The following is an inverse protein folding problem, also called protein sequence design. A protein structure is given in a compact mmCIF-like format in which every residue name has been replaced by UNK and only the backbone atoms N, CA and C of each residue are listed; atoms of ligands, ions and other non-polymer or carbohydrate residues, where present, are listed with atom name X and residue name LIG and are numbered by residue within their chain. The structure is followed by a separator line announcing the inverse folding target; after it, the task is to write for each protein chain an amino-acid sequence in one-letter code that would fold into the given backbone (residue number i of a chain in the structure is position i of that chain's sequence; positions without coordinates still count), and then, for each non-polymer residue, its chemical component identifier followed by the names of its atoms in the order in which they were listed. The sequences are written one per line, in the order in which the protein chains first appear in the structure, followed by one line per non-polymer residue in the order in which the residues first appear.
data_IF_529010048697
#
_entry.id   IF_529010048697
#
_cell.length_a   1.000
_cell.length_b   1.000
_cell.length_c   1.000
_cell.angle_alpha   90.00
_cell.angle_beta   90.00
_cell.angle_gamma   90.00
#
_symmetry.space_group_name_H-M   'P 1'
#
loop_
_entity.id
_entity.type
_entity.pdbx_description
1 polymer ?
#
# COMPACT_ATOMS: atom_id res chain seq x y z
N UNK A 1 -38.09 49.81 -11.26
CA UNK A 1 -38.19 48.90 -13.24
C UNK A 1 -36.47 48.57 -14.04
N UNK A 2 -35.85 49.32 -13.31
CA UNK A 2 -34.08 48.99 -13.66
C UNK A 2 -33.49 48.15 -13.11
N UNK A 3 -33.89 47.21 -11.91
CA UNK A 3 -33.46 46.13 -11.35
C UNK A 3 -34.31 44.86 -11.92
N UNK A 4 -35.48 45.07 -12.05
CA UNK A 4 -36.36 43.80 -13.23
C UNK A 4 -35.64 43.80 -14.18
N UNK A 5 -35.61 45.01 -14.88
CA UNK A 5 -35.20 45.06 -16.06
C UNK A 5 -33.33 44.39 -16.69
N UNK A 6 -32.79 44.16 -15.24
CA UNK A 6 -31.32 43.87 -15.36
C UNK A 6 -31.49 41.97 -15.00
N UNK A 7 -32.43 41.58 -13.86
CA UNK A 7 -32.69 40.46 -13.68
C UNK A 7 -33.28 39.66 -14.98
N UNK A 8 -34.34 40.01 -15.81
CA UNK A 8 -34.82 39.80 -17.03
C UNK A 8 -33.66 39.40 -17.71
N UNK A 9 -32.85 40.64 -18.24
CA UNK A 9 -31.60 40.42 -18.87
C UNK A 9 -30.80 38.99 -18.42
N UNK A 10 -30.41 39.19 -17.27
CA UNK A 10 -29.41 38.38 -16.88
C UNK A 10 -29.87 36.51 -16.60
N UNK A 11 -31.53 36.44 -16.84
CA UNK A 11 -32.01 35.17 -16.98
C UNK A 11 -31.78 35.04 -18.18
N UNK A 12 -31.91 35.45 -19.16
CA UNK A 12 -31.86 35.42 -20.61
C UNK A 12 -30.14 34.96 -21.09
N UNK A 13 -29.66 35.37 -20.46
CA UNK A 13 -28.08 35.36 -20.80
C UNK A 13 -27.95 34.08 -20.43
N UNK A 14 -28.34 33.78 -18.88
CA UNK A 14 -28.27 32.79 -18.23
C UNK A 14 -28.59 31.65 -18.88
N UNK A 15 -30.33 31.43 -19.31
CA UNK A 15 -30.49 30.63 -20.30
C UNK A 15 -29.98 30.44 -22.11
N UNK A 16 -29.04 31.46 -22.15
CA UNK A 16 -28.21 31.01 -23.73
C UNK A 16 -27.15 30.32 -23.12
N UNK A 17 -26.66 30.58 -22.36
CA UNK A 17 -25.27 30.20 -21.68
C UNK A 17 -25.28 28.39 -21.33
N UNK A 18 -26.72 28.59 -20.86
CA UNK A 18 -27.05 26.86 -20.43
C UNK A 18 -27.36 25.94 -21.71
N UNK A 19 -27.68 26.41 -22.86
CA UNK A 19 -27.86 25.95 -24.10
C UNK A 19 -26.73 25.59 -24.71
N UNK A 20 -25.76 26.61 -24.72
CA UNK A 20 -24.23 26.63 -25.08
C UNK A 20 -24.02 25.98 -24.38
N UNK A 21 -24.17 25.18 -23.49
CA UNK A 21 -23.04 24.65 -22.75
C UNK A 21 -23.55 22.78 -22.81
N UNK A 22 -24.90 22.95 -23.14
CA UNK A 22 -25.23 21.78 -23.55
C UNK A 22 -25.08 21.11 -24.86
N UNK A 23 -24.84 22.33 -26.03
CA UNK A 23 -24.83 21.98 -27.14
C UNK A 23 -23.14 21.53 -27.32
N UNK A 24 -22.23 22.42 -26.41
CA UNK A 24 -20.88 21.79 -26.22
C UNK A 24 -20.73 20.15 -25.90
N UNK A 25 -21.13 20.09 -24.37
CA UNK A 25 -21.10 18.80 -24.04
C UNK A 25 -21.47 17.63 -24.99
N UNK A 26 -22.58 17.93 -26.01
CA UNK A 26 -23.27 17.01 -26.87
C UNK A 26 -22.38 16.88 -28.02
N UNK A 27 -21.23 17.68 -28.61
CA UNK A 27 -20.09 17.96 -29.35
C UNK A 27 -19.29 17.04 -28.99
N UNK A 28 -18.66 17.46 -27.62
CA UNK A 28 -17.38 16.52 -26.90
C UNK A 28 -17.94 15.05 -26.98
N UNK A 29 -19.29 14.81 -26.29
CA UNK A 29 -19.37 13.32 -26.07
C UNK A 29 -19.33 12.51 -27.61
N UNK A 30 -20.00 13.28 -28.28
CA UNK A 30 -20.47 12.53 -30.35
C UNK A 30 -18.61 12.61 -30.53
N UNK A 31 -17.43 13.70 -30.06
CA UNK A 31 -16.34 13.06 -30.51
C UNK A 31 -15.77 12.37 -29.40
N UNK A 32 -15.88 12.13 -28.46
CA UNK A 32 -15.37 10.99 -27.92
C UNK A 32 -15.67 9.70 -28.19
N UNK A 33 -16.68 9.89 -28.42
CA UNK A 33 -17.89 8.50 -28.92
C UNK A 33 -16.95 7.88 -30.51
N UNK A 34 -16.70 9.31 -31.17
CA UNK A 34 -15.89 8.66 -32.52
C UNK A 34 -14.41 8.37 -32.58
N UNK A 35 -13.80 9.20 -31.46
CA UNK A 35 -12.24 8.61 -31.48
C UNK A 35 -12.16 7.19 -30.53
N UNK A 36 -13.27 6.93 -29.66
CA UNK A 36 -13.11 5.77 -28.98
C UNK A 36 -13.36 4.60 -30.38
N UNK A 37 -14.28 4.82 -31.23
CA UNK A 37 -14.33 3.28 -32.12
C UNK A 37 -13.44 3.90 -33.06
N UNK A 38 -12.50 4.51 -32.93
CA UNK A 38 -10.89 4.50 -34.10
C UNK A 38 -9.80 4.10 -33.28
N UNK A 39 -9.63 4.50 -32.17
CA UNK A 39 -9.48 4.10 -31.16
C UNK A 39 -8.35 2.30 -30.86
N UNK A 40 -7.67 1.85 -31.50
CA UNK A 40 -7.12 0.56 -30.53
C UNK A 40 -5.97 1.18 -30.17
N UNK A 41 -6.18 0.55 -28.90
CA UNK A 41 -5.02 1.10 -27.85
C UNK A 41 -4.11 0.40 -28.14
N UNK A 42 -2.79 0.60 -28.72
CA UNK A 42 -1.75 -0.43 -29.02
C UNK A 42 -1.23 -0.41 -27.18
N UNK A 43 -0.45 -1.51 -26.64
CA UNK A 43 0.07 -1.57 -25.45
C UNK A 43 1.60 -0.64 -25.57
N UNK A 44 1.41 0.02 -24.34
CA UNK A 44 2.93 0.56 -24.99
C UNK A 44 4.02 -0.25 -24.49
N UNK A 45 4.52 -0.26 -25.62
CA UNK A 45 6.01 -1.23 -25.64
C UNK A 45 7.68 -0.26 -24.87
N UNK A 46 7.56 0.32 -24.04
CA UNK A 46 8.93 0.60 -23.69
C UNK A 46 9.88 -0.62 -23.43
N UNK A 47 11.48 0.09 -23.86
CA UNK A 47 12.58 -0.96 -22.94
C UNK A 47 12.70 -0.66 -21.76
N UNK A 48 13.19 -1.42 -21.04
CA UNK A 48 13.45 -1.95 -19.98
C UNK A 48 14.22 -0.27 -19.05
N UNK A 49 15.35 0.21 -20.04
CA UNK A 49 15.99 1.28 -19.74
C UNK A 49 14.94 2.81 -19.72
N UNK A 50 13.72 2.66 -20.69
CA UNK A 50 12.86 3.97 -20.71
C UNK A 50 12.16 3.69 -19.53
N UNK A 51 11.39 2.49 -19.38
CA UNK A 51 10.68 1.90 -18.29
C UNK A 51 11.00 2.65 -16.86
N UNK A 52 12.39 2.45 -16.54
CA UNK A 52 13.58 3.02 -15.30
C UNK A 52 12.96 4.53 -15.50
N UNK A 53 13.69 4.83 -16.29
CA UNK A 53 13.88 6.58 -16.56
C UNK A 53 12.55 7.29 -16.50
N UNK A 54 11.64 7.15 -16.96
CA UNK A 54 10.33 7.73 -17.25
C UNK A 54 9.23 7.47 -16.38
N UNK A 55 9.35 6.29 -15.58
CA UNK A 55 8.23 5.61 -14.66
C UNK A 55 8.85 5.82 -13.27
N UNK A 56 9.64 4.86 -13.51
CA UNK A 56 10.64 4.38 -12.15
C UNK A 56 11.40 5.51 -11.11
N UNK A 57 11.85 5.76 -11.87
CA UNK A 57 12.69 6.87 -11.40
C UNK A 57 12.34 8.25 -10.70
N UNK A 58 11.19 8.50 -11.57
CA UNK A 58 10.01 9.64 -11.37
C UNK A 58 8.99 9.33 -10.08
N UNK A 59 8.71 7.53 -10.10
CA UNK A 59 8.38 7.48 -8.46
C UNK A 59 8.72 7.52 -7.24
N UNK A 60 10.16 7.27 -7.22
CA UNK A 60 11.39 7.34 -6.84
C UNK A 60 11.19 8.67 -5.75
N UNK A 61 11.37 9.74 -7.08
CA UNK A 61 11.36 11.09 -6.98
C UNK A 61 10.29 11.83 -5.96
N UNK A 62 8.89 11.49 -6.24
CA UNK A 62 7.73 11.55 -5.79
C UNK A 62 7.30 11.18 -4.84
N UNK A 63 8.23 9.66 -4.00
CA UNK A 63 7.93 9.09 -2.79
C UNK A 63 9.30 9.77 -1.58
N UNK A 64 10.42 10.57 -2.19
CA UNK A 64 10.83 10.98 -1.68
C UNK A 64 12.70 10.65 -1.51
N UNK A 65 12.58 9.96 -2.34
CA UNK A 65 14.27 9.42 -2.62
C UNK A 65 15.35 10.41 -3.21
N UNK A 66 16.07 10.15 -3.00
CA UNK A 66 17.19 10.77 -3.76
C UNK A 66 18.25 9.87 -4.56
N UNK A 67 18.31 10.37 -6.04
CA UNK A 67 19.43 9.73 -6.74
C UNK A 67 20.86 9.44 -6.06
N UNK A 68 21.70 8.53 -5.93
CA UNK A 68 23.05 8.77 -5.50
C UNK A 68 23.10 8.69 -4.05
N UNK A 69 22.42 8.98 -3.12
CA UNK A 69 22.18 8.84 -1.86
C UNK A 69 21.71 8.12 -1.22
N UNK A 70 20.05 8.02 -1.75
CA UNK A 70 19.25 7.18 -1.14
C UNK A 70 19.25 5.67 -1.91
N UNK A 71 19.17 5.78 -3.08
CA UNK A 71 19.33 4.79 -4.19
C UNK A 71 20.26 4.69 -5.05
N UNK A 72 20.92 3.41 -5.50
CA UNK A 72 22.01 3.12 -6.42
C UNK A 72 21.50 2.56 -7.79
N UNK A 73 21.27 2.62 -8.90
CA UNK A 73 20.92 1.78 -10.41
C UNK A 73 22.23 0.82 -10.59
N UNK A 74 21.65 -0.08 -10.93
CA UNK A 74 22.44 -1.52 -11.38
C UNK A 74 23.82 -1.67 -10.44
N UNK A 75 23.57 -2.12 -9.59
CA UNK A 75 24.37 -2.37 -8.29
C UNK A 75 24.46 -4.07 -8.65
N UNK A 76 25.82 -3.80 -8.63
CA UNK A 76 26.50 -5.29 -8.62
C UNK A 76 26.22 -6.08 -7.36
N UNK A 77 25.75 -7.54 -7.42
CA UNK A 77 25.73 -8.72 -6.10
C UNK A 77 26.35 -9.64 -6.59
N UNK A 78 27.88 -10.02 -5.67
CA UNK A 78 28.36 -11.16 -6.17
C UNK A 78 27.84 -12.40 -5.45
N UNK A 79 27.62 -13.44 -5.83
CA UNK A 79 27.68 -15.25 -5.45
C UNK A 79 26.27 -15.15 -6.50
N UNK A 80 25.65 -14.78 -6.72
CA UNK A 80 24.17 -15.17 -7.75
C UNK A 80 25.09 -16.49 -8.49
N UNK A 81 23.73 -17.58 -8.45
CA UNK A 81 24.04 -19.17 -9.13
C UNK A 81 24.16 -18.53 -10.80
N UNK A 82 24.77 -18.10 -10.89
CA UNK A 82 25.52 -17.71 -12.74
C UNK A 82 26.67 -18.08 -13.37
N UNK A 83 26.89 -18.32 -14.39
CA UNK A 83 28.60 -18.32 -14.80
C UNK A 83 29.30 -17.54 -14.33
N UNK A 84 29.04 -16.06 -14.29
CA UNK A 84 29.52 -15.28 -13.85
C UNK A 84 29.71 -15.02 -12.12
N UNK A 85 29.27 -15.92 -11.76
CA UNK A 85 29.02 -15.25 -9.80
C UNK A 85 28.29 -13.66 -9.97
N UNK A 86 28.17 -13.10 -10.60
CA UNK A 86 27.73 -11.65 -10.24
C UNK A 86 26.50 -11.23 -11.32
N UNK A 87 25.43 -10.70 -9.92
CA UNK A 87 24.16 -10.68 -10.58
C UNK A 87 23.96 -8.67 -10.73
N UNK A 88 22.92 -8.05 -10.87
CA UNK A 88 23.01 -6.30 -11.06
C UNK A 88 21.83 -6.26 -10.99
N UNK A 89 21.46 -5.98 -9.90
CA UNK A 89 20.20 -5.70 -9.49
C UNK A 89 19.48 -4.22 -10.18
N UNK A 90 18.60 -3.85 -10.96
CA UNK A 90 18.18 -2.41 -11.56
C UNK A 90 18.10 -1.33 -10.40
N UNK A 91 17.70 -1.69 -8.93
CA UNK A 91 17.96 -0.70 -7.89
C UNK A 91 18.04 -0.98 -6.51
N UNK A 92 18.75 -0.72 -5.93
CA UNK A 92 19.20 -0.60 -4.00
C UNK A 92 18.76 0.37 -3.82
N UNK A 93 17.48 0.74 -2.44
CA UNK A 93 17.40 1.54 -1.78
C UNK A 93 17.91 1.33 -0.60
N UNK A 94 18.97 2.08 0.20
CA UNK A 94 19.43 2.45 1.72
C UNK A 94 18.76 3.16 2.53
N UNK A 95 18.71 3.09 3.51
CA UNK A 95 18.91 3.96 4.73
C UNK A 95 20.17 5.46 4.51
N UNK A 96 19.96 6.19 5.57
CA UNK A 96 21.33 6.80 5.81
C UNK A 96 22.47 6.25 6.66
N UNK A 97 22.13 5.21 7.10
CA UNK A 97 23.43 4.21 7.57
C UNK A 97 23.82 3.11 6.34
N UNK A 98 23.42 3.36 4.71
CA UNK A 98 24.19 2.52 4.09
C UNK A 98 23.26 1.15 4.13
N UNK A 99 21.96 0.82 5.07
CA UNK A 99 21.58 -0.55 5.19
C UNK A 99 20.26 -0.48 3.91
N UNK A 100 20.60 -1.53 3.25
CA UNK A 100 18.98 -1.91 2.28
C UNK A 100 18.40 -2.21 2.54
N UNK A 101 17.07 -1.29 1.91
CA UNK A 101 15.69 -1.26 2.99
C UNK A 101 14.72 -2.23 1.38
N UNK A 102 15.35 -1.67 0.04
CA UNK A 102 14.67 -2.63 -1.01
C UNK A 102 15.31 -2.78 -1.94
N UNK A 103 14.82 -3.65 -2.73
CA UNK A 103 15.48 -4.08 -3.64
C UNK A 103 14.14 -3.91 -4.83
N UNK A 104 14.39 -3.20 -6.15
CA UNK A 104 13.33 -3.07 -7.03
C UNK A 104 14.01 -3.82 -8.34
N UNK A 105 13.07 -5.14 -9.00
CA UNK A 105 13.20 -5.48 -10.39
C UNK A 105 12.33 -4.63 -11.32
N UNK A 106 12.93 -4.26 -12.38
CA UNK A 106 11.95 -3.52 -13.18
C UNK A 106 12.09 -4.64 -14.75
N UNK A 107 10.74 -4.03 -15.21
CA UNK A 107 10.69 -4.85 -16.68
C UNK A 107 9.76 -4.12 -17.27
N UNK A 108 9.95 -3.91 -18.74
CA UNK A 108 9.23 -3.43 -19.81
C UNK A 108 7.79 -3.07 -19.55
N UNK A 109 6.79 -2.36 -19.93
CA UNK A 109 6.00 -2.14 -19.87
C UNK A 109 4.76 -2.96 -20.26
N UNK A 110 5.19 -3.56 -21.01
CA UNK A 110 3.97 -4.79 -21.87
C UNK A 110 4.61 -5.98 -20.82
N UNK A 111 5.76 -6.08 -20.18
CA UNK A 111 5.85 -7.75 -19.28
C UNK A 111 5.47 -7.76 -18.06
N UNK A 112 5.09 -8.88 -18.09
CA UNK A 112 4.41 -9.34 -16.79
C UNK A 112 5.41 -8.96 -15.66
N UNK A 113 5.22 -8.31 -14.06
CA UNK A 113 6.39 -8.27 -12.96
C UNK A 113 6.27 -9.33 -12.64
N UNK A 114 5.52 -10.62 -12.70
CA UNK A 114 6.20 -11.87 -11.86
C UNK A 114 7.51 -12.27 -12.50
N UNK A 115 8.03 -12.07 -13.62
CA UNK A 115 9.09 -12.66 -14.65
C UNK A 115 10.35 -12.18 -13.96
N UNK A 116 10.44 -10.90 -12.72
CA UNK A 116 11.21 -10.56 -12.37
C UNK A 116 11.83 -11.19 -10.66
N UNK A 117 10.79 -11.87 -10.43
CA UNK A 117 10.08 -12.34 -9.41
C UNK A 117 11.50 -13.42 -8.06
N UNK A 118 12.28 -14.25 -9.03
CA UNK A 118 13.25 -14.86 -8.47
C UNK A 118 14.61 -14.29 -8.82
N UNK A 119 15.05 -13.67 -9.70
CA UNK A 119 16.41 -12.91 -9.57
C UNK A 119 16.36 -11.80 -8.40
N UNK A 120 15.23 -11.18 -8.28
CA UNK A 120 14.84 -10.46 -7.41
C UNK A 120 14.93 -10.89 -5.45
N UNK A 121 14.14 -11.99 -5.72
CA UNK A 121 14.38 -12.57 -4.39
C UNK A 121 15.75 -13.56 -4.53
N UNK A 122 16.35 -13.41 -4.99
CA UNK A 122 18.05 -13.95 -5.15
C UNK A 122 19.16 -12.70 -4.80
N UNK A 123 18.65 -11.64 -5.07
CA UNK A 123 19.49 -10.14 -4.88
C UNK A 123 19.28 -10.63 -3.14
N UNK A 124 18.04 -10.09 -2.73
CA UNK A 124 17.20 -10.31 -1.32
C UNK A 124 18.39 -11.24 -0.62
N UNK A 125 18.25 -11.89 -0.96
CA UNK A 125 18.53 -13.35 -0.09
C UNK A 125 20.29 -13.06 0.12
N UNK A 126 21.13 -12.49 -0.83
CA UNK A 126 22.36 -12.59 -1.02
C UNK A 126 22.59 -10.69 0.04
N UNK A 127 22.27 -10.14 -0.65
CA UNK A 127 22.09 -8.83 0.17
C UNK A 127 21.51 -8.81 2.11
N UNK A 128 20.71 -9.53 2.34
CA UNK A 128 20.62 -10.34 3.81
C UNK A 128 21.49 -11.36 4.02
N UNK A 129 22.14 -11.85 3.91
CA UNK A 129 23.48 -12.34 4.02
C UNK A 129 24.86 -11.44 4.65
N UNK A 130 24.70 -10.28 3.49
CA UNK A 130 25.76 -9.64 3.70
C UNK A 130 25.28 -8.59 4.56
N UNK A 131 24.43 -8.00 4.87
CA UNK A 131 23.84 -6.65 5.53
C UNK A 131 22.97 -7.23 6.64
N UNK A 132 22.81 -8.55 7.01
CA UNK A 132 22.00 -9.06 7.93
C UNK A 132 20.37 -9.08 8.36
N UNK A 133 20.05 -7.81 7.30
CA UNK A 133 18.99 -7.75 6.95
C UNK A 133 17.78 -8.19 5.86
N UNK A 134 16.97 -8.32 5.84
CA UNK A 134 16.49 -8.88 4.19
C UNK A 134 15.98 -7.78 3.63
N UNK A 135 15.84 -6.74 2.48
CA UNK A 135 15.64 -5.86 1.83
C UNK A 135 13.78 -6.30 1.36
N UNK A 136 12.94 -5.68 1.52
CA UNK A 136 11.55 -5.63 1.24
C UNK A 136 12.08 -5.87 -1.02
N UNK A 137 11.33 -6.53 -1.48
CA UNK A 137 11.41 -6.67 -3.02
C UNK A 137 9.97 -5.77 -3.80
N UNK A 138 10.56 -5.21 -4.70
CA UNK A 138 9.42 -4.23 -5.63
C UNK A 138 9.92 -5.09 -6.96
N UNK A 139 8.51 -5.56 -7.35
CA UNK A 139 8.48 -6.04 -8.84
C UNK A 139 7.55 -4.54 -9.83
N UNK A 140 8.40 -4.39 -10.61
CA UNK A 140 7.74 -3.31 -11.54
C UNK A 140 7.91 -2.50 -12.76
N UNK A 141 6.60 -2.79 -13.75
CA UNK A 141 6.55 -2.42 -15.13
C UNK A 141 6.15 -0.74 -15.22
N UNK A 142 6.14 0.03 -14.00
CA UNK A 142 5.88 1.02 -14.45
C UNK A 142 4.62 1.56 -14.08
N UNK A 143 3.75 0.71 -14.71
CA UNK A 143 2.13 0.53 -14.17
C UNK A 143 1.69 0.05 -13.34
N UNK A 144 2.11 -1.18 -12.88
CA UNK A 144 2.02 -2.50 -12.15
C UNK A 144 3.38 -2.56 -11.19
N UNK A 145 3.17 -2.43 -9.41
CA UNK A 145 3.93 -2.94 -9.21
C UNK A 145 3.50 -3.75 -7.78
N UNK A 146 4.17 -4.59 -7.51
CA UNK A 146 4.13 -5.87 -6.92
C UNK A 146 4.96 -5.55 -5.24
N UNK A 147 4.53 -6.31 -4.20
CA UNK A 147 5.68 -5.75 -3.12
C UNK A 147 5.91 -7.96 -2.41
N UNK A 148 6.65 -7.84 -2.22
CA UNK A 148 7.17 -9.06 -1.56
C UNK A 148 8.23 -8.68 -0.39
N UNK A 149 7.54 -8.57 1.27
CA UNK A 149 8.38 -8.30 2.19
C UNK A 149 7.98 -9.59 3.28
N UNK A 150 8.20 -10.66 2.74
CA UNK A 150 8.40 -11.93 3.56
C UNK A 150 7.26 -12.13 4.80
N UNK A 151 6.74 -10.88 5.33
CA UNK A 151 5.21 -10.85 6.27
C UNK A 151 4.21 -11.49 5.82
N UNK A 152 4.01 -11.21 3.97
CA UNK A 152 2.92 -11.23 3.92
C UNK A 152 3.03 -11.84 2.80
N UNK A 153 2.40 -12.50 2.10
CA UNK A 153 2.17 -13.04 0.83
C UNK A 153 1.87 -11.72 -0.40
N UNK A 154 2.85 -11.99 -1.74
CA UNK A 154 3.07 -11.17 -2.87
C UNK A 154 1.65 -10.38 -2.80
N UNK A 155 1.85 -9.18 -2.58
CA UNK A 155 0.64 -8.47 -3.46
C UNK A 155 1.03 -7.02 -4.33
N UNK A 156 0.13 -6.52 -4.98
CA UNK A 156 0.02 -5.57 -5.46
C UNK A 156 -0.13 -4.34 -4.72
N UNK A 157 0.43 -3.31 -4.98
CA UNK A 157 0.70 -2.17 -4.39
C UNK A 157 0.60 -0.78 -5.30
N UNK A 158 0.10 0.30 -4.72
CA UNK A 158 0.11 1.20 -5.53
C UNK A 158 1.16 2.62 -6.15
N UNK A 159 2.24 2.03 -5.61
CA UNK A 159 3.60 3.20 -5.49
C UNK A 159 4.73 2.21 -4.54
N UNK A 160 5.30 2.71 -4.84
CA UNK A 160 6.86 2.07 -4.30
C UNK A 160 6.99 3.13 -2.36
N UNK A 161 7.47 2.60 -1.31
CA UNK A 161 6.99 2.86 -0.64
C UNK A 161 7.99 3.39 -0.03
N UNK A 162 8.35 4.84 0.50
CA UNK A 162 8.97 6.10 1.16
C UNK A 162 10.01 5.38 1.59
N UNK A 163 11.56 6.15 1.54
CA UNK A 163 12.23 5.82 3.11
C UNK A 163 11.77 5.75 4.79
N UNK A 164 10.64 6.82 4.59
CA UNK A 164 10.15 6.92 6.15
C UNK A 164 9.28 5.61 6.26
N UNK A 165 8.99 5.30 5.36
CA UNK A 165 7.55 4.11 5.55
C UNK A 165 8.38 2.94 5.55
N UNK A 166 9.24 2.80 5.08
CA UNK A 166 10.21 1.47 4.70
C UNK A 166 11.12 1.36 6.25
N UNK A 167 11.34 2.21 6.13
CA UNK A 167 12.01 2.79 8.08
C UNK A 167 11.16 2.04 9.34
N UNK A 168 10.08 2.67 9.48
CA UNK A 168 8.88 2.79 10.15
C UNK A 168 8.59 0.65 9.89
N UNK A 169 8.25 0.58 8.75
CA UNK A 169 8.08 -0.36 8.63
C UNK A 169 9.24 -2.11 9.12
N UNK A 170 10.59 -1.56 9.19
CA UNK A 170 11.32 -2.41 9.65
C UNK A 170 11.47 -1.79 11.35
N UNK A 171 11.63 -0.64 11.69
CA UNK A 171 10.83 -0.60 12.79
C UNK A 171 10.20 -1.15 13.96
N UNK A 172 9.30 -1.37 13.12
CA UNK A 172 7.87 -1.85 13.45
C UNK A 172 8.14 -3.71 13.75
N UNK A 173 8.79 -4.53 12.52
CA UNK A 173 9.37 -5.59 12.67
C UNK A 173 9.91 -6.27 13.71
N UNK A 174 11.54 -5.11 13.77
CA UNK A 174 12.30 -5.50 15.12
C UNK A 174 11.58 -5.43 16.31
N UNK A 175 10.17 -4.58 16.65
CA UNK A 175 9.88 -4.02 17.97
C UNK A 175 8.84 -5.08 18.15
N UNK A 176 8.22 -6.15 17.45
CA UNK A 176 7.44 -7.02 17.38
C UNK A 176 7.40 -8.45 18.42
N UNK A 177 6.44 -8.25 19.22
CA UNK A 177 6.38 -9.71 20.00
C UNK A 177 5.79 -10.55 19.78
N UNK A 178 5.82 -11.74 20.11
CA UNK A 178 5.10 -13.18 19.44
C UNK A 178 3.79 -13.11 20.37
N UNK A 179 2.94 -12.97 19.50
CA UNK A 179 1.18 -13.19 19.78
C UNK A 179 0.93 -14.68 21.01
N UNK A 180 1.49 -15.64 20.33
CA UNK A 180 1.54 -16.87 21.05
C UNK A 180 1.54 -16.68 22.84
N UNK A 181 1.82 -15.63 23.62
CA UNK A 181 1.79 -16.37 24.74
C UNK A 181 0.96 -14.60 25.29
N UNK A 182 -0.05 -14.22 24.61
CA UNK A 182 -0.49 -12.85 25.24
C UNK A 182 -2.00 -13.52 26.02
N UNK A 183 -1.70 -11.86 26.91
CA UNK A 183 -2.48 -11.90 27.95
C UNK A 183 -3.91 -11.21 27.59
N UNK A 184 -5.38 -11.65 27.41
CA UNK A 184 -6.12 -10.79 26.87
C UNK A 184 -6.73 -9.90 28.22
N UNK A 185 -7.30 -8.78 28.72
CA UNK A 185 -7.23 -7.90 29.56
C UNK A 185 -8.63 -8.19 29.69
N UNK A 186 -9.17 -9.04 31.15
CA UNK A 186 -10.28 -9.59 31.46
C UNK A 186 -11.20 -8.69 31.76
N UNK A 187 -10.80 -7.49 32.08
CA UNK A 187 -12.08 -5.84 32.13
C UNK A 187 -12.33 -5.48 30.97
N UNK A 188 -11.58 -5.46 29.73
CA UNK A 188 -12.05 -5.09 28.69
C UNK A 188 -13.20 -6.56 27.78
N UNK A 189 -12.40 -7.90 27.53
CA UNK A 189 -12.92 -9.04 27.02
C UNK A 189 -12.83 -10.14 28.12
N UNK A 190 -13.84 -10.19 29.42
CA UNK A 190 -14.00 -10.75 30.14
C UNK A 190 -14.54 -12.46 29.75
N UNK A 191 -15.19 -12.40 28.67
CA UNK A 191 -16.16 -13.79 28.40
C UNK A 191 -15.22 -14.78 27.61
N UNK A 192 -15.18 -15.77 28.41
CA UNK A 192 -14.21 -17.04 27.23
C UNK A 192 -14.28 -17.03 26.03
N UNK A 193 -15.26 -16.85 25.51
CA UNK A 193 -15.23 -16.88 23.79
C UNK A 193 -14.61 -14.82 23.13
N UNK A 194 -14.70 -14.48 24.05
CA UNK A 194 -13.85 -12.90 23.52
C UNK A 194 -12.34 -12.95 23.28
N UNK A 195 -11.55 -13.90 24.63
CA UNK A 195 -10.61 -14.53 24.99
C UNK A 195 -10.24 -15.32 23.71
N UNK A 196 -11.14 -16.10 23.72
CA UNK A 196 -10.77 -17.56 22.30
C UNK A 196 -10.96 -16.33 21.31
N UNK A 197 -11.57 -15.57 20.46
CA UNK A 197 -11.45 -14.85 19.89
C UNK A 197 -10.75 -14.20 19.60
N UNK A 198 -9.78 -13.10 20.34
CA UNK A 198 -8.43 -12.81 20.46
C UNK A 198 -7.68 -13.13 20.15
N UNK A 199 -7.28 -13.91 20.58
CA UNK A 199 -6.42 -15.55 20.96
C UNK A 199 -6.29 -16.13 19.39
N UNK A 200 -7.30 -16.20 18.39
CA UNK A 200 -7.74 -17.09 17.11
C UNK A 200 -7.28 -16.11 15.93
N UNK A 201 -7.35 -14.55 16.50
CA UNK A 201 -6.59 -14.02 15.45
C UNK A 201 -5.35 -13.72 15.73
N UNK A 202 -5.08 -13.48 16.73
CA UNK A 202 -3.36 -13.57 17.33
C UNK A 202 -2.45 -15.04 16.40
N UNK A 203 -3.04 -16.23 16.89
CA UNK A 203 -2.37 -17.13 16.01
C UNK A 203 -2.63 -17.02 14.53
N UNK A 204 -3.57 -16.48 13.95
CA UNK A 204 -3.93 -16.14 12.24
C UNK A 204 -3.04 -15.14 12.06
N UNK A 205 -2.73 -14.40 12.76
CA UNK A 205 -1.83 -13.29 12.40
C UNK A 205 0.08 -13.76 12.35
N UNK A 206 0.43 -14.23 13.24
CA UNK A 206 0.96 -14.74 14.26
C UNK A 206 2.04 -16.50 13.51
N UNK A 207 1.18 -17.21 13.88
CA UNK A 207 1.61 -18.02 13.68
C UNK A 207 1.44 -18.72 11.83
N UNK A 208 0.46 -18.25 11.60
CA UNK A 208 -0.04 -18.61 10.04
C UNK A 208 0.01 -17.40 8.68
N UNK A 209 0.99 -16.18 9.34
CA UNK A 209 1.00 -14.88 8.74
C UNK A 209 0.47 -14.46 7.75
N UNK A 210 -1.18 -14.29 8.42
CA UNK A 210 -1.90 -14.02 7.58
C UNK A 210 -2.50 -12.50 7.80
N UNK A 211 -3.25 -12.11 6.77
CA UNK A 211 -3.34 -10.50 6.97
C UNK A 211 -4.39 -9.70 7.49
N UNK A 212 -5.60 -10.82 7.40
CA UNK A 212 -7.18 -10.62 7.78
C UNK A 212 -7.29 -11.83 8.43
N UNK A 213 -8.79 -11.48 9.47
CA UNK A 213 -9.39 -12.40 10.12
C UNK A 213 -10.71 -11.95 9.86
N UNK A 214 -11.43 -12.95 9.97
CA UNK A 214 -13.09 -12.49 10.10
C UNK A 214 -13.60 -12.97 11.40
N UNK A 215 -14.34 -11.69 12.28
CA UNK A 215 -15.65 -12.56 13.48
C UNK A 215 -16.37 -12.42 13.24
N UNK A 216 -17.56 -13.41 13.46
CA UNK A 216 -18.66 -13.39 13.14
C UNK A 216 -19.11 -13.53 14.62
N UNK A 217 -20.05 -12.33 15.14
CA UNK A 217 -20.26 -12.56 16.28
C UNK A 217 -22.09 -12.20 16.34
N UNK A 218 -22.29 -12.57 17.67
CA UNK A 218 -24.15 -12.27 17.57
C UNK A 218 -24.18 -10.87 17.99
N UNK A 219 -24.94 -10.01 17.99
CA UNK A 219 -25.63 -8.94 18.28
C UNK A 219 -25.39 -9.38 20.09
N UNK A 220 -24.85 -8.13 20.90
CA UNK A 220 -24.91 -7.93 21.90
C UNK A 220 -23.84 -9.02 22.65
N UNK A 221 -23.17 -9.38 22.14
CA UNK A 221 -21.99 -10.43 22.40
C UNK A 221 -21.13 -9.55 22.87
N UNK A 222 -20.67 -8.40 22.99
CA UNK A 222 -19.46 -7.73 22.77
C UNK A 222 -18.34 -7.74 21.84
N UNK A 223 -18.58 -7.25 20.77
CA UNK A 223 -17.77 -7.31 19.28
C UNK A 223 -17.49 -6.05 19.78
N UNK A 224 -17.56 -5.06 20.16
CA UNK A 224 -16.60 -3.91 20.11
C UNK A 224 -15.64 -4.15 20.91
N UNK A 225 -15.64 -4.67 22.25
CA UNK A 225 -14.64 -4.71 23.69
C UNK A 225 -13.91 -6.11 23.02
N UNK A 226 -14.05 -6.78 21.91
CA UNK A 226 -13.40 -7.75 21.84
C UNK A 226 -12.48 -7.15 21.01
N UNK A 227 -12.87 -6.38 19.60
CA UNK A 227 -12.08 -5.23 18.99
C UNK A 227 -11.09 -4.63 19.68
N UNK A 228 -11.69 -4.15 20.75
CA UNK A 228 -10.91 -2.94 21.51
C UNK A 228 -9.50 -3.81 22.60
N UNK A 229 -10.17 -5.00 22.95
CA UNK A 229 -8.99 -6.10 23.70
C UNK A 229 -8.35 -6.52 22.78
N UNK A 230 -8.38 -7.02 21.26
CA UNK A 230 -7.48 -7.05 20.26
C UNK A 230 -6.64 -5.89 19.57
N UNK A 231 -7.01 -4.58 20.15
CA UNK A 231 -5.89 -3.56 19.30
C UNK A 231 -5.46 -3.29 20.37
N UNK A 232 -5.79 -3.45 21.62
CA UNK A 232 -4.90 -3.72 23.01
C UNK A 232 -3.27 -4.14 23.04
N UNK A 233 -3.62 -5.40 22.71
CA UNK A 233 -2.76 -6.56 22.48
C UNK A 233 -1.80 -6.46 21.36
N UNK A 234 -2.22 -5.70 20.18
CA UNK A 234 -1.37 -5.73 18.80
C UNK A 234 -0.88 -4.66 19.23
N UNK A 235 -1.39 -3.42 20.06
CA UNK A 235 -0.36 -2.06 20.35
C UNK A 235 0.64 -2.46 21.28
N UNK A 236 0.37 -3.20 22.01
CA UNK A 236 1.55 -3.69 23.41
C UNK A 236 2.73 -4.87 22.56
N UNK A 237 2.02 -5.60 21.71
CA UNK A 237 3.35 -6.46 21.35
C UNK A 237 3.68 -5.86 19.97
N UNK A 238 3.63 -4.53 19.21
CA UNK A 238 4.48 -3.67 18.96
C UNK A 238 4.09 -4.32 17.21
N UNK A 239 2.58 -4.61 17.28
CA UNK A 239 2.58 -5.08 15.77
C UNK A 239 1.74 -4.10 14.89
N UNK A 240 1.43 -2.95 16.18
CA UNK A 240 0.70 -1.94 15.48
C UNK A 240 0.84 -0.42 16.13
N UNK A 241 0.91 0.69 15.38
CA UNK A 241 0.77 2.14 16.11
C UNK A 241 -0.21 2.87 15.79
N UNK A 242 -1.07 2.71 14.62
CA UNK A 242 -2.06 3.18 14.15
C UNK A 242 -3.25 1.98 14.12
N UNK A 243 -4.41 2.83 14.10
CA UNK A 243 -5.86 1.54 14.13
C UNK A 243 -7.09 2.21 13.43
N UNK A 244 -7.27 2.08 12.70
CA UNK A 244 -8.77 2.57 11.74
C UNK A 244 -10.05 1.83 12.29
N UNK A 245 -10.59 2.60 12.69
CA UNK A 245 -11.65 2.10 12.98
C UNK A 245 -12.77 2.45 12.38
N UNK A 246 -13.53 1.70 11.06
CA UNK A 246 -14.38 2.06 10.42
C UNK A 246 -16.05 1.02 10.96
N UNK A 247 -16.75 1.97 10.47
CA UNK A 247 -18.16 1.18 10.65
C UNK A 247 -19.41 2.09 9.54
N UNK A 248 -20.31 1.45 9.36
CA UNK A 248 -21.87 2.31 7.83
C UNK A 248 -22.28 3.72 9.00
N UNK A 249 -22.55 3.61 10.37
CA UNK A 249 -23.67 4.75 10.38
C UNK A 249 -22.30 5.38 12.10
N UNK A 250 -22.72 6.73 11.38
CA UNK A 250 -22.33 7.73 12.72
C UNK A 250 -22.44 7.39 14.38
N UNK A 251 -23.71 6.84 14.51
CA UNK A 251 -23.73 6.82 16.07
C UNK A 251 -22.94 5.31 16.25
N UNK A 252 -22.92 4.56 15.58
CA UNK A 252 -21.78 3.57 15.84
C UNK A 252 -20.38 3.99 16.39
N UNK A 253 -20.07 5.32 15.48
CA UNK A 253 -18.52 5.62 15.27
C UNK A 253 -18.41 6.03 16.61
N UNK A 254 -19.24 6.88 17.00
CA UNK A 254 -19.29 7.79 18.48
C UNK A 254 -19.30 7.03 19.32
N UNK A 255 -20.18 5.64 19.39
CA UNK A 255 -19.89 4.90 20.61
C UNK A 255 -18.94 4.16 20.54
N UNK A 256 -18.13 3.70 19.42
CA UNK A 256 -17.24 2.96 19.53
C UNK A 256 -15.73 3.86 20.14
N UNK A 257 -15.74 5.30 19.34
CA UNK A 257 -14.80 6.14 20.11
C UNK A 257 -15.10 6.51 21.44
N UNK A 258 -16.47 6.25 22.07
CA UNK A 258 -16.30 6.24 23.56
C UNK A 258 -15.71 4.90 24.43
N UNK A 259 -15.62 4.12 23.61
CA UNK A 259 -15.74 2.45 24.13
C UNK A 259 -14.28 2.68 24.35
N UNK A 260 -13.55 2.93 22.76
CA UNK A 260 -11.85 2.89 22.49
C UNK A 260 -11.50 3.60 23.97
N UNK A 261 -12.05 5.09 23.91
CA UNK A 261 -11.22 6.22 25.01
C UNK A 261 -11.66 5.79 26.62
N UNK A 262 -12.42 4.70 26.81
CA UNK A 262 -12.88 4.36 28.34
C UNK A 262 -12.10 3.16 28.60
N UNK A 263 -11.27 2.61 27.96
CA UNK A 263 -10.66 1.11 27.64
C UNK A 263 -9.15 0.56 27.17
N UNK A 264 -8.83 1.80 26.47
CA UNK A 264 -7.31 1.97 26.39
C UNK A 264 -6.45 2.92 27.12
#
# INVERSE_FOLDING_TARGET
LREQEKSAQQEVNLKKLMEENASLKEKLSARRQEQQSTYVPKPLDLSEYKTRKLYIDAMLMDAGWVEGKDWINEVEIPGMPNKSELGRADYVLYDDRQQPLAVIEAKRTCVDVSRGRQQAQLYADLLEKKHHRRPVIFLTNGFETHIIDGQYPERKCSMIYSKRDLEKWFNLLTMRTSLKHITVDKKIAGRYYQEAAVKAVCDNFDAKNRRKALLVMATGSGKTRTVIALCKVLLEAGWVKNILFLADRNSLVTQAKRSFVNQL
#
